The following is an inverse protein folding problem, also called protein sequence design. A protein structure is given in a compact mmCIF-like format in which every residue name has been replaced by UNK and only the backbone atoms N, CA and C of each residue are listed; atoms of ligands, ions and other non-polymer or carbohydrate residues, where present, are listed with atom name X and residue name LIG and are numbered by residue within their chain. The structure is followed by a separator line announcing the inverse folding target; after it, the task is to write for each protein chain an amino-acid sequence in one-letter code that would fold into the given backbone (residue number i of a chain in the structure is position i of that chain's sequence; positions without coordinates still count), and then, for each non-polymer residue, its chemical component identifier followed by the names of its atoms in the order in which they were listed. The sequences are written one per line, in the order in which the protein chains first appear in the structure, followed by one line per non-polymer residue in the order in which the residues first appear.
data_IF_799108932598
#
_entry.id   IF_799108932598
#
_cell.length_a   1.000
_cell.length_b   1.000
_cell.length_c   1.000
_cell.angle_alpha   90.00
_cell.angle_beta   90.00
_cell.angle_gamma   90.00
#
_symmetry.space_group_name_H-M   'P 1'
#
loop_
_entity.id
_entity.type
_entity.pdbx_description
1 polymer ?
#
# COMPACT_ATOMS: atom_id res chain seq x y z
N UNK A 1 0.93 -13.60 17.65
CA UNK A 1 0.51 -12.20 17.34
C UNK A 1 1.45 -11.41 17.21
N UNK A 2 1.11 -10.71 15.71
CA UNK A 2 1.72 -9.66 15.27
C UNK A 2 2.80 -8.75 15.98
N UNK A 3 4.24 -8.87 15.70
CA UNK A 3 5.26 -8.50 16.07
C UNK A 3 5.98 -7.11 15.13
N UNK A 4 5.29 -6.79 14.08
CA UNK A 4 5.50 -5.62 13.71
C UNK A 4 5.10 -4.32 13.56
N UNK A 5 3.39 -4.72 14.65
CA UNK A 5 3.11 -3.22 15.22
C UNK A 5 3.78 -2.81 16.16
N UNK A 6 4.53 -3.40 17.12
CA UNK A 6 5.34 -2.77 18.08
C UNK A 6 6.72 -2.35 18.14
N UNK A 7 7.34 -2.84 16.54
CA UNK A 7 8.62 -1.59 16.30
C UNK A 7 8.63 -0.79 15.57
N UNK A 8 7.53 0.16 15.29
CA UNK A 8 7.26 0.80 14.65
C UNK A 8 8.08 0.65 12.88
N UNK A 9 7.36 -0.11 12.29
CA UNK A 9 7.96 -0.47 10.70
C UNK A 9 7.00 0.04 10.28
N UNK A 10 7.43 0.69 9.08
CA UNK A 10 6.53 1.09 7.32
C UNK A 10 6.71 0.01 6.45
N UNK A 11 5.65 0.15 6.04
CA UNK A 11 5.66 -0.40 4.26
C UNK A 11 6.60 0.62 3.52
N UNK A 12 7.18 0.26 3.00
CA UNK A 12 7.20 1.41 1.77
C UNK A 12 6.93 0.95 0.45
N UNK A 13 6.49 1.50 -0.59
CA UNK A 13 6.00 1.22 -1.35
C UNK A 13 6.37 2.24 -2.55
N UNK A 14 7.31 2.03 -3.37
CA UNK A 14 8.03 3.41 -4.54
C UNK A 14 8.45 2.64 -5.62
N UNK A 15 7.65 3.49 -6.78
CA UNK A 15 7.64 3.29 -8.54
C UNK A 15 9.51 3.61 -9.07
N UNK A 16 9.50 2.73 -8.85
CA UNK A 16 10.67 2.74 -9.69
C UNK A 16 11.34 3.35 -10.79
N UNK A 17 10.26 3.93 -11.58
CA UNK A 17 9.75 4.15 -12.69
C UNK A 17 9.85 6.11 -12.59
N UNK A 18 8.77 6.34 -11.55
CA UNK A 18 8.33 7.91 -10.88
C UNK A 18 9.05 8.36 -10.27
N UNK A 19 9.73 7.52 -9.54
CA UNK A 19 10.71 7.39 -8.28
C UNK A 19 9.62 8.09 -6.59
N UNK A 20 8.24 7.88 -6.29
CA UNK A 20 7.25 8.10 -5.97
C UNK A 20 7.69 7.23 -5.16
N UNK A 21 7.72 7.86 -3.53
CA UNK A 21 7.25 6.95 -2.49
C UNK A 21 6.57 7.06 -1.36
N UNK A 22 5.71 6.02 -1.02
CA UNK A 22 4.55 6.29 -0.18
C UNK A 22 4.85 4.86 1.11
N UNK A 23 4.79 5.64 2.37
CA UNK A 23 4.85 4.80 3.46
C UNK A 23 3.49 4.54 4.04
N UNK A 24 2.88 3.46 3.99
CA UNK A 24 1.79 2.88 4.75
C UNK A 24 2.20 2.55 6.49
N UNK A 25 0.73 2.63 7.69
CA UNK A 25 1.27 1.91 8.90
C UNK A 25 0.72 0.13 8.13
N UNK A 26 1.80 -0.82 8.94
CA UNK A 26 0.87 -1.80 8.62
C UNK A 26 -0.61 -2.58 8.98
N UNK A 27 -0.41 -2.03 10.47
CA UNK A 27 -2.11 -2.38 10.81
C UNK A 27 -3.06 -1.55 9.76
N UNK A 28 -2.91 -0.20 9.00
CA UNK A 28 -3.84 0.20 8.19
C UNK A 28 -3.78 -0.67 7.28
N UNK A 29 -2.68 -1.28 6.55
CA UNK A 29 -2.51 -1.95 5.83
C UNK A 29 -3.53 -3.19 5.54
N UNK A 30 -3.67 -3.98 6.95
CA UNK A 30 -4.07 -5.40 7.30
C UNK A 30 -5.52 -5.00 7.05
N UNK A 31 -5.94 -3.98 7.41
CA UNK A 31 -7.53 -3.18 7.14
C UNK A 31 -8.12 -3.76 6.01
N UNK A 32 -7.29 -2.99 5.32
CA UNK A 32 -7.72 -2.53 3.66
C UNK A 32 -6.99 -4.30 2.43
N UNK A 33 -6.49 -4.87 2.79
CA UNK A 33 -5.78 -5.78 1.94
C UNK A 33 -6.32 -7.13 2.88
N UNK A 34 -6.51 -7.61 4.05
CA UNK A 34 -6.26 -8.56 4.96
C UNK A 34 -5.12 -8.76 5.70
N UNK A 35 -4.98 -10.16 5.45
CA UNK A 35 -3.75 -10.97 6.09
C UNK A 35 -2.98 -11.71 5.01
N UNK A 36 -2.29 -10.52 3.64
CA UNK A 36 -1.86 -10.75 2.62
C UNK A 36 -0.28 -10.33 3.32
N UNK A 37 0.12 -11.45 2.32
CA UNK A 37 1.96 -11.88 2.47
C UNK A 37 2.79 -10.90 1.87
N UNK A 38 3.49 -10.06 2.62
CA UNK A 38 4.20 -9.28 2.30
C UNK A 38 4.86 -9.34 0.98
N UNK A 39 5.46 -10.79 0.84
CA UNK A 39 5.88 -10.52 -0.41
C UNK A 39 5.64 -10.49 -1.71
N UNK A 40 4.03 -10.12 -1.62
CA UNK A 40 3.38 -9.62 -3.15
C UNK A 40 2.50 -8.61 -2.62
N UNK A 41 2.80 -7.38 -1.98
CA UNK A 41 1.88 -6.23 -1.63
C UNK A 41 1.94 -5.77 -2.15
N UNK A 42 2.80 -5.11 -2.92
CA UNK A 42 3.20 -4.54 -4.35
C UNK A 42 2.00 -5.00 -5.62
N UNK A 43 1.27 -5.89 -5.43
CA UNK A 43 0.49 -6.10 -6.68
C UNK A 43 -0.93 -5.51 -6.57
N UNK A 44 -0.88 -4.80 -5.12
CA UNK A 44 -2.30 -4.75 -4.59
C UNK A 44 -2.49 -3.09 -4.62
N UNK A 45 -0.98 -2.15 -5.62
CA UNK A 45 -1.12 -0.76 -5.58
C UNK A 45 -1.17 -0.45 -7.02
N UNK A 46 -1.20 0.52 -7.26
CA UNK A 46 -0.67 1.24 -8.42
C UNK A 46 0.06 2.42 -8.28
N UNK A 47 0.82 3.00 -9.23
CA UNK A 47 1.44 4.07 -8.89
C UNK A 47 0.40 5.16 -9.61
N UNK A 48 0.40 6.21 -8.32
CA UNK A 48 -0.03 7.51 -8.47
C UNK A 48 -0.19 8.26 -9.09
N UNK A 49 1.27 8.44 -10.19
CA UNK A 49 1.45 8.93 -11.67
C UNK A 49 1.10 8.11 -12.54
N UNK A 50 2.13 7.11 -12.52
CA UNK A 50 1.77 6.53 -13.96
C UNK A 50 0.55 5.30 -13.86
N UNK A 51 -0.08 5.48 -13.29
CA UNK A 51 -0.50 3.73 -13.20
C UNK A 51 -0.15 2.62 -13.22
N UNK A 52 1.38 2.23 -13.57
CA UNK A 52 1.74 0.94 -13.84
C UNK A 52 1.96 0.25 -12.27
N UNK A 53 1.85 -1.19 -12.69
CA UNK A 53 1.98 -1.88 -11.50
C UNK A 53 3.97 -2.58 -10.93
N UNK A 54 3.99 -3.07 -12.64
CA UNK A 54 5.28 -3.30 -13.03
C UNK A 54 6.38 -2.84 -12.05
N UNK A 55 6.62 -1.53 -12.03
CA UNK A 55 7.37 -0.61 -11.45
C UNK A 55 7.47 -0.51 -9.86
N UNK A 56 6.64 -1.05 -9.44
CA UNK A 56 6.27 -0.91 -8.08
C UNK A 56 7.35 -2.14 -6.76
N UNK A 57 7.78 -1.47 -6.15
CA UNK A 57 8.64 -2.24 -5.38
C UNK A 57 8.06 -2.22 -3.48
N UNK A 58 8.43 -3.00 -3.09
CA UNK A 58 7.99 -2.86 -1.58
C UNK A 58 9.11 -3.60 -0.94
N UNK A 59 9.11 -2.11 0.19
CA UNK A 59 10.06 -2.57 0.94
C UNK A 59 9.27 -2.59 2.99
N UNK A 60 10.25 -2.73 3.31
CA UNK A 60 9.83 -2.70 4.93
C UNK A 60 10.72 -1.50 5.56
N UNK A 61 10.89 -0.43 5.97
CA UNK A 61 11.71 0.55 6.68
C UNK A 61 11.50 0.82 7.94
N UNK A 62 12.41 0.61 8.67
CA UNK A 62 12.47 0.69 10.38
C UNK A 62 13.41 1.84 10.61
N UNK A 63 12.66 3.10 10.65
CA UNK A 63 12.87 4.43 10.55
C UNK A 63 13.66 4.92 12.20
N UNK A 64 14.69 5.34 12.73
CA UNK A 64 15.32 5.36 14.00
C UNK A 64 14.40 6.70 14.43
N UNK A 65 14.37 7.53 15.09
CA UNK A 65 13.38 8.01 16.29
C UNK A 65 14.45 9.64 15.26
N UNK A 66 15.21 9.79 14.91
CA UNK A 66 15.36 11.06 14.10
C UNK A 66 15.03 11.11 12.91
N UNK A 67 14.81 9.93 12.43
CA UNK A 67 14.30 10.08 10.64
C UNK A 67 12.78 9.78 10.96
N UNK A 68 12.07 9.52 12.01
CA UNK A 68 10.95 9.48 12.09
C UNK A 68 9.96 11.40 12.50
N UNK A 69 11.07 12.15 12.60
CA UNK A 69 11.20 13.22 12.82
C UNK A 69 11.37 13.94 11.24
N UNK A 70 9.92 14.22 10.44
CA UNK A 70 9.95 14.65 9.43
C UNK A 70 9.27 13.58 8.21
N UNK A 71 9.21 12.31 8.65
CA UNK A 71 8.18 11.25 7.90
C UNK A 71 7.20 11.49 7.64
N UNK A 72 6.79 11.61 6.29
CA UNK A 72 5.40 11.65 5.58
C UNK A 72 4.61 10.52 5.36
N UNK A 73 3.68 10.05 6.47
CA UNK A 73 2.98 8.75 5.99
C UNK A 73 1.46 8.91 5.81
N UNK A 74 1.09 8.02 5.04
CA UNK A 74 -0.46 7.98 4.55
C UNK A 74 -0.92 7.45 5.58
N UNK A 75 -1.71 7.51 6.24
CA UNK A 75 -3.02 6.98 6.81
C UNK A 75 -4.30 7.02 5.93
N UNK A 76 -4.83 5.84 6.66
CA UNK A 76 -6.02 5.07 6.11
C UNK A 76 -7.26 6.14 6.65
N UNK A 77 -7.88 7.14 5.91
CA UNK A 77 -9.09 7.55 6.53
C UNK A 77 -9.87 7.74 6.37
N UNK A 78 -10.48 6.78 5.31
CA UNK A 78 -11.65 5.87 5.00
C UNK A 78 -11.74 4.88 4.03
N UNK A 79 -12.27 4.05 3.43
CA UNK A 79 -12.10 2.89 2.51
C UNK A 79 -13.44 3.11 1.76
N UNK A 80 -13.20 3.38 0.52
CA UNK A 80 -14.53 3.20 -0.26
C UNK A 80 -14.69 2.09 -1.05
N UNK A 81 -15.89 1.55 -1.22
CA UNK A 81 -16.11 0.22 -2.17
C UNK A 81 -16.74 0.73 -2.96
N UNK A 82 -16.31 1.08 -4.43
CA UNK A 82 -16.89 0.97 -5.73
C UNK A 82 -17.27 -0.27 -6.29
N UNK A 83 -18.56 0.29 -6.46
CA UNK A 83 -19.80 -0.94 -7.00
C UNK A 83 -19.35 -0.57 -8.94
N UNK A 84 -18.82 -1.64 -9.42
CA UNK A 84 -18.97 -1.78 -10.55
C UNK A 84 -19.68 -2.94 -11.35
N UNK A 85 -20.93 -2.29 -11.97
CA UNK A 85 -21.68 -3.26 -12.68
C UNK A 85 -20.98 -3.52 -13.83
N UNK A 86 -21.01 -5.16 -14.19
CA UNK A 86 -20.62 -6.16 -15.43
C UNK A 86 -22.04 -6.02 -15.93
N UNK A 87 -22.29 -5.58 -17.51
CA UNK A 87 -23.34 -5.89 -18.27
C UNK A 87 -23.23 -6.83 -19.30
N UNK A 88 -23.96 -7.62 -19.56
CA UNK A 88 -23.58 -8.84 -20.86
C UNK A 88 -24.71 -8.59 -21.54
N UNK A 89 -24.94 -8.03 -22.95
CA UNK A 89 -25.60 -8.04 -23.87
C UNK A 89 -25.78 -9.45 -24.34
N UNK A 90 -27.31 -9.56 -24.38
CA UNK A 90 -27.97 -11.00 -24.54
C UNK A 90 -29.32 -10.89 -25.14
N UNK A 91 -29.54 -11.41 -26.43
CA UNK A 91 -29.96 -11.79 -27.35
C UNK A 91 -31.38 -12.39 -27.32
N UNK A 92 -32.76 -11.69 -27.04
CA UNK A 92 -33.98 -12.02 -26.73
C UNK A 92 -34.41 -12.70 -27.63
#
# INVERSE_FOLDING_TARGET
MSSAVELGQFIKITCQHCRVTHRYDPGDLIKVLGDVPFLNIQENFHCSKCGKRDYLSAGLETPCARERVGMTVRRLVEIRTVQRPVWKDVTL
#
